data_IF_851302481262
#
_entry.id   IF_851302481262
#
_cell.length_a   1.000
_cell.length_b   1.000
_cell.length_c   1.000
_cell.angle_alpha   90.00
_cell.angle_beta   90.00
_cell.angle_gamma   90.00
#
_symmetry.space_group_name_H-M   'P 1'
#
loop_
_entity.id
_entity.type
_entity.pdbx_description
1 polymer ?
#
# COMPACT_ATOMS: atom_id res chain seq x y z
N UNK A 1 15.56 34.23 17.36
CA UNK A 1 14.07 34.21 16.75
C UNK A 1 13.43 32.99 16.89
N UNK A 2 12.56 32.47 16.69
CA UNK A 2 11.59 31.79 16.61
C UNK A 2 11.54 31.22 14.54
N UNK A 3 11.80 29.73 14.64
CA UNK A 3 11.79 29.49 13.38
C UNK A 3 10.44 28.95 12.62
N UNK A 4 9.48 29.95 12.65
CA UNK A 4 8.18 29.53 12.15
C UNK A 4 8.29 28.51 11.14
N UNK A 5 8.56 26.89 11.39
CA UNK A 5 8.87 25.84 10.65
C UNK A 5 7.10 25.51 10.04
N UNK A 6 7.42 26.06 8.22
CA UNK A 6 6.29 26.53 7.78
C UNK A 6 5.48 24.90 7.48
N UNK A 7 4.37 24.24 8.13
CA UNK A 7 4.11 23.27 7.92
C UNK A 7 3.21 23.32 6.27
N UNK A 8 4.15 23.47 5.34
CA UNK A 8 3.78 23.64 3.69
C UNK A 8 3.33 22.20 3.67
N UNK A 9 2.56 21.93 3.10
CA UNK A 9 2.04 20.28 2.38
C UNK A 9 3.11 19.17 1.59
N UNK A 10 3.65 18.20 1.95
CA UNK A 10 4.19 17.94 0.86
C UNK A 10 3.59 16.88 0.14
N UNK A 11 3.89 16.74 -1.04
CA UNK A 11 3.50 15.90 -2.38
C UNK A 11 3.34 14.63 -2.34
N UNK A 12 2.66 13.78 -1.85
CA UNK A 12 2.51 12.41 -1.52
C UNK A 12 3.54 11.67 -2.89
N UNK A 13 3.37 11.66 -3.82
CA UNK A 13 4.12 11.00 -5.27
C UNK A 13 5.52 11.27 -4.88
N UNK A 14 6.24 12.49 -4.75
CA UNK A 14 7.83 12.40 -4.76
C UNK A 14 8.02 13.57 -3.71
N UNK A 15 7.62 13.35 -2.58
CA UNK A 15 7.73 14.10 -1.27
C UNK A 15 8.42 15.24 -1.52
N UNK A 16 7.99 16.06 -2.55
CA UNK A 16 8.67 17.51 -2.93
C UNK A 16 7.88 18.66 -1.98
N UNK A 17 8.19 19.58 -1.46
CA UNK A 17 7.60 20.90 -0.61
C UNK A 17 6.44 21.78 -1.65
N UNK A 18 5.33 21.56 -0.92
CA UNK A 18 4.67 22.96 -1.68
C UNK A 18 5.09 24.00 -1.47
N UNK A 19 5.33 24.81 -2.91
CA UNK A 19 5.17 26.38 -2.57
C UNK A 19 3.80 26.79 -2.88
N UNK A 20 3.54 28.39 -2.13
CA UNK A 20 2.23 28.61 -1.91
C UNK A 20 1.37 28.60 -2.72
N UNK A 21 1.49 28.95 -3.72
CA UNK A 21 0.88 29.71 -5.19
C UNK A 21 1.05 28.26 -6.46
N UNK A 22 1.07 27.46 -6.27
CA UNK A 22 1.21 26.34 -7.14
C UNK A 22 -0.31 25.14 -6.91
N UNK A 23 -0.76 24.68 -8.04
CA UNK A 23 -1.78 23.63 -7.89
C UNK A 23 -1.29 22.01 -8.20
N UNK A 24 0.24 22.33 -9.06
CA UNK A 24 0.20 21.06 -9.63
C UNK A 24 1.64 20.70 -8.81
N UNK A 25 2.42 19.82 -8.45
CA UNK A 25 3.82 19.86 -8.20
C UNK A 25 4.75 19.90 -9.44
N UNK A 26 5.54 21.27 -9.15
CA UNK A 26 6.82 21.10 -10.15
C UNK A 26 7.51 20.48 -10.53
N UNK A 27 8.18 18.79 -9.22
CA UNK A 27 8.78 18.19 -9.74
C UNK A 27 8.01 16.83 -10.14
N UNK A 28 6.60 16.32 -10.10
CA UNK A 28 6.22 15.22 -10.59
C UNK A 28 4.35 15.97 -11.48
N UNK A 29 4.08 16.80 -11.26
CA UNK A 29 3.35 17.04 -12.43
C UNK A 29 1.80 17.24 -12.17
N UNK A 30 1.62 16.32 -10.69
CA UNK A 30 0.84 15.54 -10.26
C UNK A 30 0.21 16.70 -9.16
N UNK A 31 -1.64 16.62 -8.97
CA UNK A 31 -1.84 17.87 -8.01
C UNK A 31 -1.43 17.89 -7.03
N UNK A 32 -1.45 18.58 -5.78
CA UNK A 32 -0.95 19.04 -4.72
C UNK A 32 -2.37 18.79 -4.03
N UNK A 33 -2.28 17.26 -3.05
CA UNK A 33 -3.36 16.53 -2.69
C UNK A 33 -2.81 17.50 -0.98
N UNK A 34 -4.11 18.08 -0.13
CA UNK A 34 -3.87 18.72 0.62
C UNK A 34 -3.71 17.95 1.72
N UNK A 35 -2.38 16.73 2.43
CA UNK A 35 -2.27 16.46 3.76
C UNK A 35 -2.62 17.31 4.47
N UNK A 36 -3.46 16.97 4.96
CA UNK A 36 -3.39 17.70 6.73
C UNK A 36 -2.67 17.24 7.36
N UNK A 37 -1.34 17.36 7.09
CA UNK A 37 -0.55 17.15 8.55
C UNK A 37 -1.20 17.11 9.82
N UNK A 38 -2.06 16.23 10.39
CA UNK A 38 -2.69 16.53 11.85
C UNK A 38 -1.48 17.18 12.73
N UNK A 39 -2.31 18.47 13.36
CA UNK A 39 -1.06 19.22 13.93
C UNK A 39 -1.37 18.05 15.21
N UNK A 40 0.09 17.45 15.85
CA UNK A 40 0.31 16.68 16.29
C UNK A 40 -0.65 16.92 18.14
N UNK A 41 -1.55 16.23 18.82
CA UNK A 41 -1.76 16.12 19.44
C UNK A 41 -1.28 17.10 20.34
N UNK A 42 -1.22 18.47 20.75
CA UNK A 42 -0.82 19.33 21.42
C UNK A 42 -0.63 18.62 22.96
N UNK A 43 0.79 18.15 22.88
CA UNK A 43 1.35 17.35 24.06
C UNK A 43 0.78 18.11 25.40
N UNK A 44 0.43 17.39 26.21
CA UNK A 44 -0.35 17.70 27.26
C UNK A 44 0.50 18.59 28.06
N UNK A 45 0.43 19.68 28.52
CA UNK A 45 1.37 20.15 28.95
C UNK A 45 1.41 19.94 30.18
N UNK A 46 2.15 19.75 30.75
CA UNK A 46 2.50 18.75 32.51
C UNK A 46 1.88 19.19 33.53
N UNK A 47 0.56 19.00 33.83
CA UNK A 47 0.02 19.49 35.23
C UNK A 47 1.14 19.97 36.23
N UNK A 48 1.76 20.90 36.70
CA UNK A 48 2.63 21.67 37.28
C UNK A 48 1.83 21.44 38.23
N UNK A 49 2.45 20.78 39.54
CA UNK A 49 1.76 20.56 40.74
C UNK A 49 3.02 21.25 41.85
N UNK A 50 2.63 22.72 41.77
CA UNK A 50 3.22 23.35 43.05
C UNK A 50 2.51 23.50 43.84
N UNK A 51 2.67 22.64 44.61
CA UNK A 51 1.58 22.76 45.96
C UNK A 51 3.33 22.16 47.18
N UNK A 52 3.65 23.40 47.94
CA UNK A 52 4.62 23.12 48.76
C UNK A 52 3.44 22.73 50.42
N UNK A 53 4.55 21.75 51.06
CA UNK A 53 4.13 21.03 52.14
C UNK A 53 4.94 20.20 52.77
N UNK A 54 6.00 20.64 53.45
CA UNK A 54 6.97 20.05 54.27
C UNK A 54 5.82 19.54 55.51
N UNK A 55 6.02 18.63 55.40
CA UNK A 55 6.03 17.68 56.79
C UNK A 55 6.72 16.50 57.44
N UNK A 56 7.41 16.11 57.87
CA UNK A 56 8.24 14.67 58.25
C UNK A 56 7.70 13.90 58.56
N UNK A 57 8.02 12.57 58.07
CA UNK A 57 7.75 11.42 59.27
C UNK A 57 6.40 10.73 60.08
N UNK A 58 6.28 9.35 59.30
CA UNK A 58 6.67 8.33 59.67
C UNK A 58 5.69 7.13 59.31
N UNK A 59 6.86 6.15 59.64
CA UNK A 59 6.37 4.83 58.62
C UNK A 59 5.59 4.03 59.81
N UNK A 60 4.30 3.69 59.20
CA UNK A 60 3.62 2.27 60.02
C UNK A 60 2.56 2.02 58.74
N UNK A 61 2.68 0.34 58.81
CA UNK A 61 1.47 -0.46 58.33
C UNK A 61 0.00 0.01 58.65
N UNK A 62 -0.80 0.08 57.27
CA UNK A 62 -2.28 -0.46 57.26
C UNK A 62 -2.68 -1.05 56.51
N UNK A 63 -2.82 -2.32 56.34
CA UNK A 63 -3.75 -3.03 55.25
C UNK A 63 -5.03 -2.29 55.24
N UNK A 64 -5.48 -2.25 54.09
CA UNK A 64 -6.92 -1.42 54.10
C UNK A 64 -7.86 -1.89 52.47
N UNK A 65 -8.80 -3.34 52.85
CA UNK A 65 -9.83 -2.90 51.68
C UNK A 65 -9.71 -3.36 50.57
N UNK A 66 -9.58 -4.55 49.85
CA UNK A 66 -9.82 -5.03 48.59
C UNK A 66 -11.40 -4.30 48.88
N UNK A 67 -11.98 -3.65 47.68
CA UNK A 67 -13.13 -3.35 46.86
C UNK A 67 -14.06 -4.90 46.74
N UNK A 68 -15.50 -5.08 46.84
CA UNK A 68 -15.93 -6.22 46.25
C UNK A 68 -16.48 -6.06 44.92
N UNK A 69 -16.00 -7.15 44.34
CA UNK A 69 -16.49 -6.95 42.76
C UNK A 69 -17.53 -6.49 42.21
N UNK A 70 -18.18 -5.50 41.66
CA UNK A 70 -19.77 -4.68 41.09
C UNK A 70 -20.31 -5.69 40.98
N UNK A 71 -21.39 -6.20 41.40
CA UNK A 71 -22.72 -7.13 41.14
C UNK A 71 -22.82 -7.24 39.55
N UNK A 72 -23.32 -8.55 39.68
CA UNK A 72 -23.46 -8.76 37.98
C UNK A 72 -24.65 -7.79 37.83
N UNK A 73 -24.77 -7.64 36.19
CA UNK A 73 -26.26 -6.87 35.71
C UNK A 73 -27.23 -7.37 36.17
N UNK A 74 -28.36 -7.39 36.08
CA UNK A 74 -30.07 -8.24 36.57
C UNK A 74 -30.25 -9.04 35.04
N UNK A 75 -30.12 -10.16 34.93
CA UNK A 75 -30.97 -11.08 34.19
C UNK A 75 -32.25 -10.76 33.29
N UNK A 76 -32.38 -10.05 32.46
CA UNK A 76 -33.57 -9.69 32.11
C UNK A 76 -34.35 -11.13 31.43
N UNK A 77 -35.31 -11.61 31.88
CA UNK A 77 -36.14 -12.33 31.37
C UNK A 77 -36.42 -11.99 29.72
N UNK A 78 -36.11 -12.55 28.61
CA UNK A 78 -36.47 -12.57 27.25
C UNK A 78 -37.86 -13.40 27.60
N UNK A 79 -39.08 -12.39 27.31
CA UNK A 79 -40.42 -12.73 26.82
C UNK A 79 -40.10 -12.87 25.81
N UNK A 80 -40.45 -14.48 25.26
CA UNK A 80 -40.41 -15.11 24.20
C UNK A 80 -42.27 -14.17 24.08
N UNK A 81 -42.15 -13.38 23.21
CA UNK A 81 -43.88 -12.52 22.56
C UNK A 81 -43.93 -13.08 21.44
N UNK A 82 -44.08 -14.07 21.24
CA UNK A 82 -45.33 -14.37 19.10
C UNK A 82 -45.42 -13.55 18.86
N UNK A 83 -45.07 -14.64 17.74
CA UNK A 83 -45.93 -13.84 16.53
C UNK A 83 -45.37 -12.61 15.43
N UNK A 84 -44.05 -12.21 15.22
CA UNK A 84 -43.86 -11.68 13.69
C UNK A 84 -45.10 -12.09 12.36
N UNK A 85 -46.40 -12.02 12.55
CA UNK A 85 -46.56 -12.15 11.18
C UNK A 85 -46.03 -11.73 10.11
N UNK A 86 -45.09 -12.43 9.08
CA UNK A 86 -43.91 -11.92 7.77
C UNK A 86 -45.26 -12.03 6.59
N UNK A 87 -46.29 -11.96 6.81
CA UNK A 87 -47.87 -11.61 6.09
C UNK A 87 -47.49 -10.30 4.90
N UNK A 88 -46.41 -9.38 5.03
CA UNK A 88 -47.18 -8.46 4.45
C UNK A 88 -45.69 -7.22 3.94
N UNK A 89 -44.46 -8.47 3.23
CA UNK A 89 -43.95 -7.96 2.33
C UNK A 89 -44.56 -6.83 1.05
N UNK A 90 -45.05 -6.15 1.48
CA UNK A 90 -46.08 -5.05 -0.08
C UNK A 90 -44.76 -4.70 -1.34
N UNK A 91 -44.82 -5.73 -2.20
CA UNK A 91 -43.67 -5.47 -3.54
C UNK A 91 -44.07 -4.09 -3.49
N UNK A 92 -43.04 -3.20 -3.66
CA UNK A 92 -42.76 -2.21 -4.56
C UNK A 92 -43.36 -1.51 -5.61
N UNK A 93 -44.39 -1.11 -5.86
CA UNK A 93 -44.55 -0.93 -7.28
C UNK A 93 -44.20 -0.52 -8.41
N UNK A 94 -43.79 -1.54 -9.55
CA UNK A 94 -43.25 -1.84 -10.69
C UNK A 94 -42.77 -0.41 -11.34
N UNK A 95 -41.59 0.22 -11.68
CA UNK A 95 -41.15 1.40 -12.21
C UNK A 95 -42.07 1.61 -13.33
N UNK A 96 -42.07 2.61 -13.59
CA UNK A 96 -42.96 2.87 -15.34
C UNK A 96 -42.08 2.50 -15.96
N UNK A 97 -42.04 1.67 -17.14
CA UNK A 97 -41.39 1.16 -18.04
C UNK A 97 -41.35 2.24 -19.46
N UNK A 98 -41.18 3.38 -19.25
CA UNK A 98 -41.10 4.34 -20.66
C UNK A 98 -39.47 3.90 -20.85
N UNK A 99 -39.45 3.61 -21.97
CA UNK A 99 -38.48 2.90 -22.85
C UNK A 99 -37.80 4.36 -23.79
N UNK A 100 -38.43 5.47 -23.24
CA UNK A 100 -38.26 6.80 -23.93
C UNK A 100 -36.87 7.37 -23.68
N UNK A 101 -36.92 6.95 -22.26
CA UNK A 101 -35.92 7.71 -21.08
C UNK A 101 -34.72 7.40 -21.72
N UNK A 102 -33.95 6.35 -21.92
CA UNK A 102 -32.53 5.70 -22.49
C UNK A 102 -31.87 6.12 -23.50
N UNK A 103 -32.88 7.01 -24.13
CA UNK A 103 -32.27 7.60 -25.75
C UNK A 103 -31.69 8.98 -25.51
N UNK A 104 -31.76 9.27 -24.35
CA UNK A 104 -30.65 10.88 -24.35
C UNK A 104 -29.39 10.86 -23.70
N UNK A 105 -28.99 9.83 -23.08
CA UNK A 105 -27.39 9.58 -23.05
C UNK A 105 -27.06 9.24 -24.11
N UNK A 106 -27.80 8.57 -25.05
CA UNK A 106 -27.16 8.13 -25.88
C UNK A 106 -26.69 8.64 -27.27
N UNK A 107 -27.55 9.66 -27.30
CA UNK A 107 -27.62 10.51 -28.63
C UNK A 107 -26.22 11.68 -27.68
N UNK A 108 -26.05 11.95 -26.38
CA UNK A 108 -24.87 13.22 -25.96
C UNK A 108 -23.63 12.63 -26.10
N UNK A 109 -23.60 11.37 -26.11
CA UNK A 109 -22.50 10.39 -26.00
C UNK A 109 -21.68 10.48 -27.45
N UNK A 110 -22.88 9.98 -28.58
CA UNK A 110 -22.24 10.59 -29.86
C UNK A 110 -21.95 11.55 -30.59
N UNK A 111 -22.50 12.74 -29.89
CA UNK A 111 -22.36 14.20 -30.10
C UNK A 111 -21.13 14.51 -30.02
N UNK A 112 -20.39 13.92 -28.54
CA UNK A 112 -19.43 14.08 -27.75
C UNK A 112 -18.09 13.32 -29.01
N UNK A 113 -18.39 12.03 -29.46
CA UNK A 113 -17.38 11.63 -30.13
C UNK A 113 -17.16 12.07 -31.59
N UNK A 114 -18.38 12.58 -32.14
CA UNK A 114 -18.23 13.22 -33.63
C UNK A 114 -17.25 14.63 -33.26
N UNK A 115 -17.70 15.33 -32.09
CA UNK A 115 -16.72 16.75 -32.11
C UNK A 115 -15.56 16.04 -31.60
N UNK A 116 -15.05 15.53 -30.78
CA UNK A 116 -13.91 15.03 -30.21
C UNK A 116 -13.34 14.57 -31.84
N UNK A 117 -13.89 13.90 -32.67
CA UNK A 117 -13.02 13.32 -33.96
C UNK A 117 -13.02 14.21 -34.92
N UNK A 118 -13.45 15.34 -34.75
CA UNK A 118 -13.41 16.62 -36.14
C UNK A 118 -12.28 17.22 -35.39
N UNK A 119 -12.29 17.68 -34.19
CA UNK A 119 -11.04 18.36 -33.37
C UNK A 119 -9.52 17.89 -33.58
N UNK A 120 -9.35 16.00 -33.59
CA UNK A 120 -8.15 15.28 -33.47
C UNK A 120 -7.69 15.07 -34.96
N UNK A 121 -8.69 15.00 -35.90
CA UNK A 121 -8.29 14.33 -36.86
C UNK A 121 -8.48 15.75 -38.35
N UNK A 122 -8.78 16.61 -37.92
CA UNK A 122 -8.68 17.84 -38.98
C UNK A 122 -7.96 18.80 -39.07
N UNK A 123 -6.94 18.80 -38.23
CA UNK A 123 -5.44 19.66 -38.35
C UNK A 123 -4.38 18.59 -38.71
N UNK A 124 -3.90 19.56 -40.11
CA UNK A 124 -2.13 19.02 -40.68
C UNK A 124 -1.86 17.84 -40.65
N UNK A 125 -2.14 17.15 -41.33
CA UNK A 125 -1.05 15.89 -42.02
C UNK A 125 0.43 16.69 -42.02
N UNK A 126 1.19 16.05 -41.75
CA UNK A 126 3.01 15.66 -41.51
C UNK A 126 2.80 14.76 -42.85
N UNK A 127 3.72 15.67 -43.83
CA UNK A 127 4.32 14.49 -44.88
C UNK A 127 5.26 13.30 -44.23
N UNK A 128 4.81 12.07 -44.01
CA UNK A 128 5.46 11.14 -44.02
C UNK A 128 6.40 10.11 -45.29
N UNK A 129 7.87 10.64 -44.98
CA UNK A 129 8.41 9.89 -46.12
C UNK A 129 8.59 8.25 -45.76
N UNK A 130 7.61 7.77 -47.30
CA UNK A 130 7.85 6.23 -47.45
C UNK A 130 9.32 5.80 -47.41
N UNK A 131 10.20 5.06 -46.48
CA UNK A 131 11.24 4.63 -46.50
C UNK A 131 10.53 2.97 -47.32
N UNK A 132 11.07 2.41 -48.32
CA UNK A 132 10.63 1.12 -48.98
C UNK A 132 11.47 0.21 -48.32
N UNK A 133 10.65 -0.52 -46.95
CA UNK A 133 11.66 -2.00 -46.59
C UNK A 133 10.90 -3.04 -47.84
N UNK A 134 12.08 -3.89 -47.79
CA UNK A 134 12.39 -5.17 -48.84
C UNK A 134 11.36 -6.32 -48.12
N UNK A 135 10.99 -7.17 -48.84
CA UNK A 135 9.66 -8.31 -48.60
C UNK A 135 10.66 -9.20 -48.18
N UNK A 136 10.79 -9.60 -46.76
CA UNK A 136 11.19 -10.97 -46.31
C UNK A 136 10.53 -12.09 -46.57
N UNK A 137 10.70 -13.06 -47.01
CA UNK A 137 9.66 -14.33 -47.29
C UNK A 137 9.90 -15.02 -46.59
N UNK A 138 9.14 -15.70 -45.05
CA UNK A 138 9.31 -16.62 -44.62
C UNK A 138 8.81 -17.81 -45.13
N UNK A 139 8.94 -18.92 -45.03
CA UNK A 139 8.93 -20.04 -45.28
C UNK A 139 8.32 -20.87 -44.49
N UNK A 140 6.97 -21.13 -44.24
CA UNK A 140 6.15 -21.87 -43.08
C UNK A 140 6.41 -23.56 -43.63
N UNK A 141 6.88 -24.10 -42.59
CA UNK A 141 7.24 -25.44 -42.74
C UNK A 141 5.96 -26.45 -42.08
N UNK A 142 5.06 -26.77 -42.73
CA UNK A 142 3.68 -27.49 -42.03
C UNK A 142 5.01 -28.76 -41.52
N UNK A 143 5.03 -29.14 -40.25
CA UNK A 143 5.10 -30.37 -39.83
C UNK A 143 4.42 -31.05 -39.26
N UNK A 144 3.96 -32.60 -40.28
CA UNK A 144 2.57 -33.41 -40.09
C UNK A 144 3.19 -34.01 -39.06
N UNK A 145 2.56 -34.23 -37.58
CA UNK A 145 3.11 -35.62 -36.83
C UNK A 145 2.38 -36.37 -36.36
N UNK A 146 2.81 -37.55 -37.00
CA UNK A 146 2.20 -38.95 -37.12
C UNK A 146 2.65 -39.36 -35.54
N UNK A 147 1.03 -39.49 -35.47
CA UNK A 147 0.52 -40.29 -33.88
C UNK A 147 1.19 -41.98 -34.63
N UNK A 148 1.61 -42.30 -33.79
CA UNK A 148 1.74 -43.80 -33.01
C UNK A 148 1.53 -44.26 -31.35
N UNK A 149 0.26 -45.12 -31.58
CA UNK A 149 -0.47 -45.39 -30.93
C UNK A 149 0.33 -46.60 -30.35
N UNK A 150 1.06 -46.59 -29.11
CA UNK A 150 1.93 -47.54 -28.18
C UNK A 150 1.29 -47.73 -27.20
N UNK A 151 1.48 -48.34 -27.04
CA UNK A 151 0.37 -48.97 -25.42
C UNK A 151 1.73 -49.52 -24.73
N UNK A 152 1.86 -48.69 -23.77
CA UNK A 152 3.19 -48.59 -22.75
C UNK A 152 2.59 -48.95 -21.31
N UNK A 153 3.56 -49.94 -20.74
CA UNK A 153 2.90 -49.99 -19.38
C UNK A 153 3.66 -48.91 -18.77
N UNK A 154 2.48 -48.26 -17.64
CA UNK A 154 3.10 -47.42 -16.94
C UNK A 154 3.61 -47.95 -15.86
N UNK A 155 5.77 -47.37 -16.27
CA UNK A 155 5.86 -47.29 -15.30
C UNK A 155 6.38 -45.82 -14.37
N UNK A 156 6.28 -45.47 -13.33
CA UNK A 156 5.74 -44.71 -12.62
C UNK A 156 7.81 -43.96 -12.46
N UNK A 157 8.23 -43.59 -13.25
CA UNK A 157 9.49 -42.96 -13.42
C UNK A 157 9.39 -41.42 -12.96
N UNK A 158 9.86 -41.51 -11.70
CA UNK A 158 9.94 -39.95 -10.53
C UNK A 158 10.87 -39.08 -11.44
N UNK A 159 10.66 -37.88 -11.96
CA UNK A 159 11.26 -37.04 -12.94
C UNK A 159 11.98 -36.13 -11.27
N UNK A 160 13.21 -36.05 -10.91
CA UNK A 160 13.53 -35.18 -9.96
C UNK A 160 14.42 -34.10 -10.28
N UNK A 161 13.30 -33.03 -10.32
CA UNK A 161 13.48 -32.15 -11.22
C UNK A 161 14.40 -31.25 -10.11
N UNK A 162 15.49 -31.33 -10.44
CA UNK A 162 16.95 -30.12 -9.99
C UNK A 162 16.56 -29.29 -10.17
N UNK A 163 15.97 -28.06 -8.98
CA UNK A 163 16.22 -26.70 -8.84
C UNK A 163 17.91 -26.33 -8.42
N UNK A 164 17.84 -25.70 -9.66
CA UNK A 164 19.35 -25.04 -9.76
C UNK A 164 19.25 -23.63 -9.12
N UNK A 165 19.77 -23.81 -7.44
CA UNK A 165 19.36 -22.74 -6.60
C UNK A 165 20.57 -21.37 -7.24
N UNK A 166 20.02 -20.26 -7.96
CA UNK A 166 21.00 -19.26 -8.67
C UNK A 166 21.60 -18.63 -7.24
N UNK A 167 22.78 -18.38 -6.48
CA UNK A 167 23.32 -18.05 -5.35
C UNK A 167 23.03 -16.66 -5.73
N UNK A 168 21.74 -16.13 -4.67
CA UNK A 168 21.89 -14.74 -4.38
C UNK A 168 22.64 -13.83 -3.52
N UNK A 169 22.84 -12.91 -3.35
CA UNK A 169 23.82 -12.46 -1.93
C UNK A 169 23.30 -12.47 -0.69
N UNK A 170 23.99 -12.84 0.20
CA UNK A 170 22.87 -12.78 1.19
C UNK A 170 22.73 -11.41 1.97
N UNK A 171 21.88 -11.54 3.11
CA UNK A 171 21.94 -10.07 3.73
C UNK A 171 23.00 -9.45 4.14
N UNK A 172 23.89 -10.26 4.90
CA UNK A 172 25.01 -9.73 5.23
C UNK A 172 26.30 -9.51 4.68
N UNK A 173 25.77 -9.77 3.17
CA UNK A 173 27.02 -8.73 2.22
C UNK A 173 26.63 -7.49 1.81
N UNK A 174 25.66 -6.69 2.50
CA UNK A 174 25.42 -5.40 2.19
C UNK A 174 25.82 -4.62 3.29
N UNK A 175 27.01 -3.83 2.93
CA UNK A 175 27.54 -2.30 3.58
C UNK A 175 26.68 -1.11 3.84
N UNK A 176 26.90 -0.56 5.06
CA UNK A 176 26.09 0.51 5.55
C UNK A 176 26.84 1.74 3.79
N UNK A 177 26.63 2.68 3.20
CA UNK A 177 26.85 3.71 2.36
C UNK A 177 25.84 5.04 2.31
N UNK A 178 26.29 5.73 2.78
CA UNK A 178 25.91 7.23 3.35
C UNK A 178 25.69 7.84 4.09
N UNK A 179 24.58 8.84 4.50
CA UNK A 179 24.63 9.33 5.80
C UNK A 179 23.64 8.74 6.52
N UNK A 180 23.52 8.00 8.05
CA UNK A 180 22.28 7.34 8.40
C UNK A 180 21.27 8.44 8.40
N UNK A 181 20.11 7.52 7.54
CA UNK A 181 18.65 8.83 8.19
C UNK A 181 17.81 8.16 8.84
N UNK A 182 17.45 8.81 10.41
CA UNK A 182 16.72 8.94 11.13
C UNK A 182 15.25 7.76 10.64
N UNK A 183 14.79 7.40 11.74
CA UNK A 183 12.91 7.03 11.54
C UNK A 183 12.17 7.73 10.59
N UNK A 184 12.26 9.10 11.09
CA UNK A 184 11.55 10.43 10.52
C UNK A 184 11.65 10.87 9.14
N UNK A 185 12.90 10.26 8.87
CA UNK A 185 13.51 10.87 7.65
C UNK A 185 13.55 9.65 6.88
N UNK A 186 12.96 8.60 6.91
CA UNK A 186 12.32 7.14 6.36
C UNK A 186 10.62 7.14 5.65
N UNK A 187 10.21 8.32 5.80
CA UNK A 187 8.77 7.95 5.44
C UNK A 187 7.98 6.83 3.97
N UNK A 188 7.14 6.14 4.68
CA UNK A 188 6.57 5.68 3.47
C UNK A 188 5.87 6.06 2.47
N UNK A 189 6.12 5.96 1.02
CA UNK A 189 5.43 6.83 -0.36
C UNK A 189 5.37 6.06 -0.99
N UNK A 190 4.01 6.46 -1.68
CA UNK A 190 3.94 5.19 -3.47
C UNK A 190 5.29 5.43 -4.08
N UNK A 191 6.04 5.81 -3.94
CA UNK A 191 7.17 6.13 -4.54
C UNK A 191 8.76 5.59 -4.35
N UNK A 192 8.94 5.02 -3.05
CA UNK A 192 9.78 5.25 -2.13
C UNK A 192 10.01 4.77 -0.70
N UNK A 193 10.93 4.91 -0.12
CA UNK A 193 11.18 5.43 1.41
C UNK A 193 12.02 6.51 1.75
N UNK A 194 11.43 7.54 2.17
CA UNK A 194 12.00 8.50 2.08
C UNK A 194 12.90 9.63 1.38
N UNK A 195 13.92 9.56 1.20
CA UNK A 195 14.95 10.41 0.03
C UNK A 195 14.93 8.67 -0.82
N UNK A 196 14.80 7.93 -0.62
CA UNK A 196 15.17 6.71 -1.44
C UNK A 196 14.10 6.10 -2.77
N UNK A 197 14.06 6.57 -3.89
CA UNK A 197 13.06 6.71 -4.91
C UNK A 197 13.25 5.39 -5.37
N UNK A 198 11.75 4.90 -6.14
CA UNK A 198 12.24 3.79 -7.15
C UNK A 198 12.98 4.15 -8.38
N UNK A 199 13.85 2.41 -9.00
CA UNK A 199 14.49 2.82 -10.02
C UNK A 199 15.84 3.18 -9.03
N UNK A 200 16.04 3.41 -8.37
CA UNK A 200 17.21 3.62 -7.32
C UNK A 200 18.36 2.46 -7.39
N UNK A 201 19.64 2.23 -7.44
CA UNK A 201 20.44 0.78 -7.82
C UNK A 201 20.09 0.35 -5.99
N UNK A 202 20.34 -1.37 -5.91
CA UNK A 202 20.38 -2.19 -5.27
C UNK A 202 21.40 -1.65 -4.20
N UNK A 203 22.54 -1.32 -4.84
CA UNK A 203 23.66 -1.24 -3.96
C UNK A 203 23.58 -0.06 -2.94
N UNK A 204 23.25 0.98 -3.96
CA UNK A 204 22.68 2.40 -2.86
C UNK A 204 21.50 2.48 -2.17
N UNK A 205 20.58 1.32 -2.07
CA UNK A 205 19.40 1.40 -1.57
C UNK A 205 19.41 0.72 -0.16
N UNK A 206 20.31 -0.87 -0.73
CA UNK A 206 20.57 -1.43 0.41
C UNK A 206 21.83 -0.78 1.60
N UNK A 207 22.67 -0.43 0.66
CA UNK A 207 24.08 0.61 1.88
C UNK A 207 23.27 1.47 2.60
N UNK A 208 22.21 2.42 1.90
CA UNK A 208 21.27 3.41 2.76
C UNK A 208 20.59 2.99 3.72
N UNK A 209 20.34 2.24 3.47
CA UNK A 209 19.17 1.10 4.59
C UNK A 209 19.95 0.72 5.81
N UNK A 210 20.99 -0.31 5.31
CA UNK A 210 22.08 -0.21 6.70
C UNK A 210 22.41 0.74 7.13
N UNK A 211 22.81 1.79 6.60
CA UNK A 211 23.58 2.72 7.07
C UNK A 211 22.46 3.01 8.70
N UNK A 212 21.15 3.27 8.21
CA UNK A 212 20.03 4.22 9.23
C UNK A 212 19.30 3.03 9.74
N UNK A 213 19.29 1.36 9.41
CA UNK A 213 18.53 0.80 10.38
C UNK A 213 19.66 -0.75 10.61
N UNK A 214 20.47 -0.36 10.57
CA UNK A 214 21.60 -1.69 10.68
C UNK A 214 21.81 -2.80 9.54
N UNK A 215 22.13 -4.02 9.68
CA UNK A 215 22.55 -5.09 8.76
C UNK A 215 20.94 -5.58 8.11
N UNK A 216 20.73 -6.08 7.34
CA UNK A 216 19.57 -6.44 7.29
C UNK A 216 19.45 -7.89 7.48
N UNK A 217 18.47 -8.46 8.13
CA UNK A 217 18.29 -9.80 8.84
C UNK A 217 17.78 -10.83 8.33
N UNK A 218 17.33 -10.51 7.03
CA UNK A 218 17.07 -11.70 5.84
C UNK A 218 17.38 -11.33 4.75
N UNK A 219 17.14 -12.22 3.59
CA UNK A 219 17.05 -11.99 2.35
C UNK A 219 16.60 -13.02 1.18
N UNK A 220 16.20 -12.63 0.45
CA UNK A 220 15.97 -14.25 -0.96
C UNK A 220 14.92 -13.64 -1.98
N UNK A 221 14.53 -14.62 -2.39
CA UNK A 221 14.16 -14.23 -3.99
C UNK A 221 12.60 -14.41 -3.45
N UNK A 222 11.60 -14.17 -4.51
CA UNK A 222 10.53 -13.90 -4.72
C UNK A 222 9.44 -14.47 -6.09
N UNK A 223 8.86 -14.97 -6.30
CA UNK A 223 7.81 -15.45 -7.64
C UNK A 223 7.14 -14.38 -7.52
N UNK A 224 6.91 -12.86 -6.24
CA UNK A 224 5.94 -11.70 -7.01
C UNK A 224 6.01 -11.29 -8.22
N UNK A 225 6.85 -11.43 -8.89
CA UNK A 225 6.65 -10.79 -10.70
C UNK A 225 7.08 -11.96 -11.60
N UNK A 226 6.32 -12.97 -12.22
CA UNK A 226 6.92 -13.09 -13.06
C UNK A 226 7.14 -12.48 -14.52
N UNK A 227 8.27 -12.78 -15.32
CA UNK A 227 9.27 -13.63 -15.68
C UNK A 227 10.39 -13.24 -14.84
N UNK A 228 10.51 -12.19 -14.28
CA UNK A 228 11.47 -11.84 -13.44
C UNK A 228 11.88 -11.97 -11.78
N UNK A 229 13.03 -12.48 -11.58
CA UNK A 229 13.34 -12.84 -10.46
C UNK A 229 13.25 -11.72 -9.95
N UNK A 230 12.87 -11.58 -8.34
CA UNK A 230 12.72 -10.45 -7.42
C UNK A 230 13.44 -10.79 -6.65
N UNK A 231 14.70 -9.99 -6.06
CA UNK A 231 15.30 -9.99 -5.06
C UNK A 231 14.53 -9.31 -3.55
N UNK A 232 14.87 -9.93 -2.41
CA UNK A 232 14.50 -9.13 -1.25
C UNK A 232 15.15 -8.85 0.00
N UNK A 233 15.59 -7.56 0.21
CA UNK A 233 16.01 -7.52 1.72
C UNK A 233 15.03 -7.04 3.08
N UNK A 234 14.97 -7.56 4.09
CA UNK A 234 14.41 -7.94 5.30
C UNK A 234 15.44 -6.79 6.23
N UNK A 235 14.63 -6.02 7.04
CA UNK A 235 15.14 -5.15 8.38
C UNK A 235 13.96 -4.75 8.98
N UNK A 236 13.46 -5.93 9.95
CA UNK A 236 12.63 -6.29 10.94
C UNK A 236 11.07 -6.80 10.14
N UNK A 237 9.79 -5.42 10.46
CA UNK A 237 9.08 -5.42 9.49
C UNK A 237 8.91 -4.78 8.17
N UNK A 238 10.40 -4.24 7.77
CA UNK A 238 10.25 -3.63 6.23
C UNK A 238 11.18 -4.79 5.97
N UNK A 239 10.46 -5.27 4.33
CA UNK A 239 11.01 -5.45 3.21
C UNK A 239 11.06 -4.87 2.09
N UNK A 240 12.24 -4.60 1.58
CA UNK A 240 12.43 -3.77 0.04
C UNK A 240 12.82 -4.55 -0.68
N UNK A 241 12.39 -4.78 -1.92
CA UNK A 241 11.95 -5.40 -2.94
C UNK A 241 12.73 -5.10 -4.35
N UNK A 242 13.50 -5.82 -4.75
CA UNK A 242 14.32 -5.28 -6.17
C UNK A 242 14.38 -6.27 -7.54
N UNK A 243 14.45 -5.50 -8.50
CA UNK A 243 14.10 -5.95 -9.65
C UNK A 243 15.74 -6.38 -9.92
N UNK A 244 16.24 -7.85 -10.03
CA UNK A 244 17.58 -8.69 -10.07
C UNK A 244 18.08 -8.41 -8.79
N UNK A 245 19.03 -9.07 -8.77
CA UNK A 245 20.11 -9.27 -7.52
C UNK A 245 21.32 -8.60 -7.47
N UNK A 246 21.67 -8.44 -8.74
CA UNK A 246 23.09 -7.95 -9.76
C UNK A 246 22.94 -6.51 -9.12
N UNK A 247 24.01 -5.63 -9.25
CA UNK A 247 24.61 -4.50 -8.50
C UNK A 247 23.55 -3.23 -8.87
N UNK A 248 23.43 -3.78 -10.03
CA UNK A 248 22.82 -2.73 -11.27
C UNK A 248 20.96 -3.37 -11.05
N UNK A 249 20.83 -3.87 -10.02
CA UNK A 249 19.09 -4.08 -10.15
C UNK A 249 18.56 -2.65 -9.25
N UNK A 250 17.20 -2.73 -9.92
CA UNK A 250 16.59 -1.39 -9.39
C UNK A 250 15.73 -1.78 -7.87
N UNK A 251 15.57 -0.83 -7.55
CA UNK A 251 14.21 -0.85 -6.05
C UNK A 251 13.24 -0.62 -6.39
N UNK A 252 12.31 -1.40 -6.81
CA UNK A 252 11.02 -1.35 -7.24
C UNK A 252 9.76 -1.06 -6.43
N UNK A 253 9.52 -1.65 -5.23
CA UNK A 253 8.72 -1.73 -3.96
C UNK A 253 8.59 -2.25 -2.83
N UNK A 254 8.29 -2.11 -1.67
CA UNK A 254 8.54 -2.22 -0.10
C UNK A 254 7.34 -3.04 0.29
N UNK A 255 7.10 -3.35 1.15
CA UNK A 255 6.55 -3.87 2.15
C UNK A 255 6.65 -4.16 3.67
N UNK A 256 6.12 -2.85 4.59
CA UNK A 256 5.83 -3.06 5.50
C UNK A 256 5.14 -3.52 6.55
N UNK A 257 5.34 -4.26 7.02
CA UNK A 257 4.11 -5.58 7.82
C UNK A 257 4.55 -6.43 9.14
N UNK A 258 3.76 -6.32 9.68
CA UNK A 258 3.17 -7.02 11.02
C UNK A 258 4.17 -8.55 10.75
N UNK A 259 4.96 -8.82 11.36
CA UNK A 259 5.79 -10.07 10.78
C UNK A 259 5.75 -11.08 12.44
N UNK A 260 5.21 -12.26 12.20
CA UNK A 260 5.19 -13.15 13.46
C UNK A 260 6.49 -13.26 14.49
N UNK A 261 7.60 -12.59 13.81
CA UNK A 261 8.72 -12.75 14.54
C UNK A 261 8.96 -11.04 15.66
N UNK A 262 9.50 -11.44 16.79
CA UNK A 262 9.73 -10.37 17.86
C UNK A 262 10.90 -9.66 17.90
N UNK A 263 10.79 -9.15 16.60
CA UNK A 263 11.82 -8.14 15.91
C UNK A 263 11.63 -7.30 16.58
N UNK A 264 12.68 -6.41 16.66
CA UNK A 264 12.20 -4.68 16.97
C UNK A 264 12.11 -3.88 15.79
N UNK A 265 10.58 -3.40 16.39
CA UNK A 265 9.78 -2.59 15.82
C UNK A 265 10.68 -0.99 15.25
N UNK A 266 10.73 -1.25 13.76
CA UNK A 266 11.32 0.34 12.89
C UNK A 266 10.52 1.58 13.14
N UNK A 267 9.28 1.35 13.40
CA UNK A 267 8.36 2.23 13.57
C UNK A 267 8.14 3.38 12.57
N UNK A 268 8.50 2.71 11.39
CA UNK A 268 7.92 3.57 9.97
C UNK A 268 6.45 4.44 9.85
N UNK A 269 6.56 5.30 9.61
CA UNK A 269 5.26 5.87 9.17
C UNK A 269 5.34 6.84 7.96
N UNK A 270 3.88 6.68 7.41
CA UNK A 270 3.86 7.11 5.98
C UNK A 270 3.84 8.74 6.08
N UNK A 271 3.92 9.27 4.84
CA UNK A 271 3.80 11.19 4.84
C UNK A 271 2.85 11.80 5.86
N UNK A 272 2.07 10.90 6.19
CA UNK A 272 0.18 11.42 6.28
C UNK A 272 0.33 10.88 8.07
N UNK A 273 1.38 10.30 8.47
CA UNK A 273 1.11 9.91 9.58
C UNK A 273 0.38 8.55 9.94
N UNK A 274 0.48 7.83 8.82
CA UNK A 274 -0.38 6.11 9.01
C UNK A 274 0.64 5.03 9.39
N UNK A 275 0.42 5.04 10.44
CA UNK A 275 1.25 3.67 11.01
C UNK A 275 1.18 2.15 10.88
N UNK A 276 1.39 1.22 11.28
CA UNK A 276 0.96 -0.40 11.70
C UNK A 276 -0.11 0.19 12.95
N UNK A 277 -0.51 -1.05 13.22
CA UNK A 277 -1.67 -1.25 14.24
C UNK A 277 -2.67 0.27 14.84
N UNK A 278 -2.54 1.05 14.06
CA UNK A 278 -3.78 2.06 13.68
C UNK A 278 -4.91 1.63 12.88
N UNK A 279 -6.41 2.29 13.77
CA UNK A 279 -7.26 1.23 12.85
C UNK A 279 -7.41 1.51 11.67
N UNK A 280 -8.61 1.19 10.96
CA UNK A 280 -9.34 1.23 9.70
C UNK A 280 -9.90 2.62 9.99
N UNK A 281 -10.43 3.64 10.73
CA UNK A 281 -10.88 4.63 11.12
C UNK A 281 -10.33 5.55 11.01
N UNK A 282 -8.89 5.37 11.69
CA UNK A 282 -7.69 6.05 11.65
C UNK A 282 -7.27 6.19 10.00
N UNK A 283 -7.19 5.14 9.39
CA UNK A 283 -6.67 5.55 8.22
C UNK A 283 -7.53 6.00 7.52
N UNK A 284 -9.21 6.02 7.31
CA UNK A 284 -10.16 6.71 6.74
C UNK A 284 -10.16 8.15 6.69
N UNK A 285 -9.94 8.67 8.16
CA UNK A 285 -9.48 9.87 8.89
C UNK A 285 -8.47 10.60 7.67
N UNK A 286 -7.23 9.95 7.91
CA UNK A 286 -5.79 10.33 7.56
C UNK A 286 -5.91 10.93 6.21
N UNK A 287 -6.48 9.65 5.74
CA UNK A 287 -7.05 10.09 3.94
C UNK A 287 -8.28 10.46 3.27
N UNK A 288 -8.99 11.29 4.35
CA UNK A 288 -10.28 11.98 3.94
C UNK A 288 -10.37 12.35 2.27
N UNK A 289 -9.44 12.80 2.10
CA UNK A 289 -8.81 13.51 0.80
C UNK A 289 -9.21 12.63 -0.62
N UNK A 290 -8.60 11.08 -0.32
CA UNK A 290 -8.11 9.96 -1.02
C UNK A 290 -9.58 9.11 -1.43
N UNK A 291 -9.64 7.84 -1.79
CA UNK A 291 -10.66 6.99 -2.24
C UNK A 291 -9.83 5.54 -1.52
N UNK A 292 -10.29 5.59 -0.53
CA UNK A 292 -9.98 4.43 0.35
C UNK A 292 -10.91 3.13 0.14
N UNK A 293 -10.69 2.01 -0.35
CA UNK A 293 -11.55 0.72 -0.32
C UNK A 293 -10.62 -0.25 -0.22
N UNK A 294 -11.78 -1.23 0.49
CA UNK A 294 -11.59 -2.42 1.26
C UNK A 294 -11.57 -3.25 0.43
N UNK A 295 -11.18 -4.52 0.10
CA UNK A 295 -11.35 -5.36 -0.38
C UNK A 295 -10.77 -6.73 -0.26
N UNK A 296 -11.30 -7.82 -0.14
CA UNK A 296 -10.69 -9.39 0.14
C UNK A 296 -9.92 -10.32 -0.89
N UNK A 297 -9.25 -9.88 -0.38
CA UNK A 297 -7.42 -10.52 -1.26
C UNK A 297 -7.23 -11.76 -0.99
N UNK A 298 -7.26 -13.13 -1.57
CA UNK A 298 -6.94 -14.55 -0.80
C UNK A 298 -7.22 -15.04 0.80
N UNK A 299 -8.72 -14.30 0.80
CA UNK A 299 -9.18 -14.32 2.12
C UNK A 299 -8.87 -13.90 3.24
N UNK A 300 -8.38 -12.91 2.89
CA UNK A 300 -7.96 -11.26 3.83
C UNK A 300 -8.01 -9.96 3.09
N UNK A 301 -8.56 -9.21 4.19
CA UNK A 301 -8.68 -7.67 4.04
C UNK A 301 -8.08 -7.06 3.77
N UNK A 302 -7.96 -6.05 2.77
CA UNK A 302 -6.73 -5.32 2.48
C UNK A 302 -7.56 -3.83 2.17
N UNK A 303 -7.20 -3.01 2.49
CA UNK A 303 -7.47 -1.35 2.19
C UNK A 303 -6.65 -1.50 0.88
N UNK A 304 -6.94 -0.46 -0.45
CA UNK A 304 -6.41 0.63 -1.68
C UNK A 304 -6.50 1.98 -1.05
N UNK A 305 -5.48 2.51 -1.59
CA UNK A 305 -5.66 4.04 -1.17
C UNK A 305 -5.24 4.42 -2.57
N UNK A 306 -6.38 4.86 -3.36
CA UNK A 306 -6.38 5.41 -4.65
C UNK A 306 -6.46 7.12 -4.95
N UNK A 307 -5.61 7.56 -5.84
CA UNK A 307 -6.11 8.50 -6.37
C UNK A 307 -6.26 9.09 -7.81
N UNK A 308 -7.22 9.62 -8.30
CA UNK A 308 -7.26 9.72 -9.93
C UNK A 308 -7.34 8.19 -10.65
N UNK A 309 -7.47 7.31 -9.65
CA UNK A 309 -7.44 6.04 -10.29
C UNK A 309 -6.04 4.87 -10.41
N UNK A 310 -5.30 5.70 -9.77
CA UNK A 310 -3.62 5.39 -9.54
C UNK A 310 -3.72 4.84 -8.10
N UNK A 311 -3.18 3.96 -8.14
CA UNK A 311 -2.89 2.98 -7.02
C UNK A 311 -1.62 3.75 -6.55
N UNK A 312 -2.22 4.10 -4.84
CA UNK A 312 -0.97 4.83 -4.19
C UNK A 312 -0.35 3.99 -2.90
N UNK A 313 -1.22 3.64 -1.88
CA UNK A 313 -0.52 2.33 -1.18
C UNK A 313 -1.68 1.16 -1.19
N UNK A 314 -1.69 0.38 -0.55
CA UNK A 314 -2.42 -1.10 -0.14
C UNK A 314 -2.46 -1.75 1.04
N UNK A 315 -2.65 -2.89 1.41
CA UNK A 315 -1.80 -3.38 2.46
C UNK A 315 -3.10 -4.31 3.25
N UNK A 316 -2.81 -5.25 3.92
CA UNK A 316 -4.08 -5.86 5.49
C UNK A 316 -4.51 -5.38 6.25
N UNK A 317 -5.64 -5.51 6.26
CA UNK A 317 -6.23 -4.92 7.49
C UNK A 317 -6.73 -6.41 8.45
N UNK A 318 -7.02 -6.26 9.35
CA UNK A 318 -7.77 -7.27 10.48
C UNK A 318 -8.96 -7.34 9.80
N UNK A 319 -9.52 -6.23 9.66
CA UNK A 319 -11.41 -6.54 9.71
C UNK A 319 -11.67 -5.15 8.82
N UNK A 320 -12.38 -5.00 7.91
CA UNK A 320 -12.92 -3.92 7.09
C UNK A 320 -13.98 -3.40 8.00
N UNK A 321 -14.06 -3.16 8.99
CA UNK A 321 -15.09 -2.43 10.23
C UNK A 321 -14.03 -1.49 10.58
N UNK A 322 -14.48 -0.46 11.68
CA UNK A 322 -13.98 0.99 11.48
C UNK A 322 -13.15 0.46 12.67
N UNK A 323 -12.96 -0.14 13.69
CA UNK A 323 -12.32 -1.13 14.66
C UNK A 323 -11.15 -1.95 13.88
N UNK A 324 -11.16 -2.35 12.94
CA UNK A 324 -10.07 -2.77 12.24
C UNK A 324 -9.00 -2.37 12.06
N UNK A 325 -7.44 -3.28 12.31
CA UNK A 325 -6.20 -2.89 11.99
C UNK A 325 -5.62 -2.47 11.42
N UNK A 326 -4.92 -2.21 10.69
CA UNK A 326 -3.66 -1.83 9.70
C UNK A 326 -2.69 -3.00 10.25
N UNK A 327 -2.48 -3.76 9.60
CA UNK A 327 -1.51 -4.68 9.57
C UNK A 327 -0.16 -4.59 8.57
N UNK A 328 -0.45 -4.34 7.44
CA UNK A 328 0.89 -3.91 6.42
C UNK A 328 0.39 -2.47 5.75
N UNK A 329 1.79 -1.71 5.59
CA UNK A 329 1.82 -0.93 3.72
C UNK A 329 2.77 -1.26 3.18
N UNK A 330 1.80 -1.34 1.96
CA UNK A 330 2.83 -1.90 0.84
C UNK A 330 2.58 -0.47 -0.61
N UNK A 331 3.52 -0.69 -0.79
CA UNK A 331 4.11 0.59 -2.27
C UNK A 331 3.34 -0.86 -2.92
N UNK A 332 2.70 0.41 -4.14
CA UNK A 332 2.26 -0.48 -5.56
C UNK A 332 3.06 -1.49 -6.39
N UNK A 333 2.32 -2.62 -6.47
CA UNK A 333 2.89 -3.51 -7.10
C UNK A 333 3.70 -3.26 -8.11
N UNK A 334 5.23 -3.66 -8.35
CA UNK A 334 5.69 -3.29 -9.68
C UNK A 334 5.91 -3.73 -10.62
N UNK A 335 4.83 -5.44 -10.56
CA UNK A 335 4.79 -6.10 -11.97
C UNK A 335 3.50 -5.42 -12.69
N UNK A 336 3.90 -4.96 -14.04
CA UNK A 336 3.01 -4.61 -14.97
C UNK A 336 1.91 -5.60 -15.64
#
# INVERSE_FOLDING_TARGET
MPKTTSNLPICIHCGTPRPADETLCPKCGKPWIDVRIAEPPAAAAPDDPTTSGDVAAAAAAAAAAATPPPAPPPVIPIEDTGEFGMDEWTLPPDPPSSKAIWLLPVALVVAVIAFWSFVYFGGDSPTSTTVAAQPSTTTTQAVTTTVAEVVEETTTTSSTTTTTTVPYPPASDWTASGDPLSTVELPLKAGGIGPIDFGSTLGDVAGQLVASLGSAEAAGDSDVCPPAETYWLQWGQLRAIFDGWEPDATFVSYRYEETDDASEDVALETLSGLQLGQTVAQLKSTYDSYTVTLELIDGQDHFRLVDGGDLLLWGPVSSPDDDGIVLGIFSPSPCP
#
